data_IF_761064059291
#
_entry.id   IF_761064059291
#
_cell.length_a   1.000
_cell.length_b   1.000
_cell.length_c   1.000
_cell.angle_alpha   90.00
_cell.angle_beta   90.00
_cell.angle_gamma   90.00
#
_symmetry.space_group_name_H-M   'P 1'
#
loop_
_entity.id
_entity.type
_entity.pdbx_description
1 polymer ?
#
# COMPACT_ATOMS: atom_id res chain seq x y z
N UNK A 1 -10.95 7.24 -4.31
CA UNK A 1 -10.82 5.94 -3.70
C UNK A 1 -9.14 6.31 -3.35
N UNK A 2 -8.90 5.19 -2.24
CA UNK A 2 -7.38 5.62 -1.61
C UNK A 2 -7.26 4.57 -1.60
N UNK A 3 -5.59 4.01 -1.79
CA UNK A 3 -5.57 2.43 -1.89
C UNK A 3 -3.52 2.69 -1.29
N UNK A 4 -3.69 1.57 -0.46
CA UNK A 4 -2.23 1.40 0.42
C UNK A 4 -1.68 0.19 -0.60
N UNK A 5 -0.31 0.24 -0.77
CA UNK A 5 0.40 -0.95 -1.71
C UNK A 5 1.75 -1.23 -0.79
N UNK A 6 2.19 -2.25 -0.76
CA UNK A 6 3.36 -2.61 0.39
C UNK A 6 4.17 -3.31 -0.76
N UNK A 7 5.13 -2.92 -0.93
CA UNK A 7 6.28 -3.13 -1.68
C UNK A 7 6.00 -2.70 -3.20
N UNK A 8 7.17 -1.62 -2.92
CA UNK A 8 6.94 -0.69 -4.34
C UNK A 8 8.23 -1.14 -5.19
N UNK A 9 8.43 -2.60 -5.51
CA UNK A 9 9.40 -3.10 -6.58
C UNK A 9 9.29 -3.20 -8.02
N UNK A 10 9.11 -3.52 -8.92
CA UNK A 10 9.05 -3.33 -10.38
C UNK A 10 7.07 -3.73 -10.28
N UNK A 11 7.05 -4.87 -9.75
CA UNK A 11 6.00 -5.02 -10.41
C UNK A 11 4.26 -4.31 -9.35
N UNK A 12 5.15 -3.82 -7.88
CA UNK A 12 4.16 -2.78 -7.70
C UNK A 12 3.90 -1.23 -8.44
N UNK A 13 5.30 -1.04 -8.64
CA UNK A 13 5.38 0.07 -9.32
C UNK A 13 4.23 -0.29 -10.45
N UNK A 14 4.45 -0.92 -11.37
CA UNK A 14 3.85 -1.24 -12.55
C UNK A 14 2.30 -1.23 -11.98
N UNK A 15 1.65 -1.75 -10.86
CA UNK A 15 0.31 -2.01 -10.46
C UNK A 15 -0.51 -0.35 -10.26
N UNK A 16 0.67 0.39 -9.31
CA UNK A 16 0.67 1.45 -9.21
C UNK A 16 -0.23 2.38 -10.13
N UNK A 17 0.98 2.29 -10.98
CA UNK A 17 0.97 3.51 -12.41
C UNK A 17 -0.65 3.11 -12.96
N UNK A 18 -1.06 1.87 -13.12
CA UNK A 18 -2.40 1.51 -13.41
C UNK A 18 -3.46 2.10 -12.82
N UNK A 19 -2.94 1.99 -11.48
CA UNK A 19 -4.56 2.45 -10.61
C UNK A 19 -4.30 4.04 -10.80
N UNK A 20 -3.45 4.46 -10.31
CA UNK A 20 -3.37 5.77 -10.82
C UNK A 20 -4.32 6.35 -12.21
N UNK A 21 -3.82 6.11 -13.68
CA UNK A 21 -4.19 5.69 -14.75
C UNK A 21 -5.76 5.56 -14.56
N UNK A 22 -6.00 5.41 -13.75
CA UNK A 22 -7.36 4.88 -13.36
C UNK A 22 -8.52 6.12 -12.50
N UNK A 23 -7.33 6.55 -11.98
CA UNK A 23 -7.75 7.89 -10.91
C UNK A 23 -8.19 7.34 -9.56
N UNK A 24 -7.20 6.42 -8.67
CA UNK A 24 -7.41 5.80 -7.67
C UNK A 24 -6.12 6.45 -7.33
N UNK A 25 -6.17 6.72 -5.80
CA UNK A 25 -4.90 7.55 -5.36
C UNK A 25 -4.50 6.45 -4.83
N UNK A 26 -3.00 6.11 -5.05
CA UNK A 26 -2.19 4.86 -4.36
C UNK A 26 -1.60 5.62 -3.29
N UNK A 27 -0.90 5.15 -2.16
CA UNK A 27 -0.32 5.40 -1.01
C UNK A 27 0.94 4.08 -0.99
N UNK A 28 1.95 4.42 -1.19
CA UNK A 28 2.80 3.50 -1.21
C UNK A 28 3.94 3.42 0.10
N UNK A 29 3.93 1.82 0.16
CA UNK A 29 5.28 1.56 1.42
C UNK A 29 6.40 0.67 1.16
N UNK A 30 6.97 1.18 0.96
CA UNK A 30 8.77 -0.28 1.10
C UNK A 30 9.57 0.19 2.50
N UNK A 31 10.21 -1.25 2.78
CA UNK A 31 10.58 -1.17 3.97
C UNK A 31 11.87 -0.09 3.13
N UNK A 32 12.87 0.08 2.43
CA UNK A 32 13.21 0.77 2.24
C UNK A 32 13.18 2.43 1.59
N UNK A 33 12.81 3.11 2.46
CA UNK A 33 12.55 4.32 2.50
C UNK A 33 12.78 5.41 1.13
N UNK A 34 14.36 5.48 1.43
CA UNK A 34 14.61 5.74 0.25
C UNK A 34 14.36 5.66 -1.30
N UNK A 35 14.21 4.41 -1.38
CA UNK A 35 13.60 3.42 -2.66
C UNK A 35 12.19 3.90 -2.61
N UNK A 36 11.45 3.98 -1.96
CA UNK A 36 9.98 4.71 -1.75
C UNK A 36 9.86 6.16 -2.35
N UNK A 37 10.84 7.12 -1.67
CA UNK A 37 10.81 8.34 -1.94
C UNK A 37 11.24 8.39 -3.58
N UNK A 38 11.83 7.41 -4.26
CA UNK A 38 12.54 7.52 -5.53
C UNK A 38 11.14 7.62 -6.14
N UNK A 39 10.16 6.42 -5.73
CA UNK A 39 9.02 5.85 -6.39
C UNK A 39 7.88 6.76 -6.93
N UNK A 40 7.94 8.06 -5.57
CA UNK A 40 7.00 9.05 -5.53
C UNK A 40 7.75 10.16 -6.33
N UNK A 41 8.82 10.41 -6.36
CA UNK A 41 9.37 11.38 -7.12
C UNK A 41 9.20 11.12 -8.54
N UNK A 42 9.29 9.81 -8.75
CA UNK A 42 8.91 9.94 -10.43
C UNK A 42 7.40 9.31 -11.00
N UNK A 43 6.79 9.57 -9.60
CA UNK A 43 5.19 9.64 -9.88
C UNK A 43 4.97 8.35 -10.33
N UNK A 44 5.28 7.60 -9.53
CA UNK A 44 4.56 6.11 -9.63
C UNK A 44 3.68 6.09 -8.43
N UNK A 45 3.83 6.72 -7.62
CA UNK A 45 2.34 6.64 -5.99
C UNK A 45 2.15 7.97 -6.02
N UNK A 46 1.17 8.48 -4.97
CA UNK A 46 0.48 9.66 -4.93
C UNK A 46 1.51 10.11 -3.96
N UNK A 47 1.86 9.03 -3.10
CA UNK A 47 2.77 9.35 -1.76
C UNK A 47 3.23 8.40 -1.09
N UNK A 48 4.28 8.51 -0.41
CA UNK A 48 4.48 7.35 0.47
C UNK A 48 4.26 7.25 1.90
N UNK A 49 4.80 5.83 2.81
CA UNK A 49 4.04 6.22 3.89
C UNK A 49 5.83 5.74 4.69
N UNK A 50 5.95 5.94 5.75
CA UNK A 50 7.10 5.50 6.61
C UNK A 50 7.42 4.44 7.43
N UNK A 51 6.18 4.06 7.89
CA UNK A 51 5.70 2.75 8.74
C UNK A 51 4.79 2.04 7.97
N UNK A 52 4.63 0.85 8.06
CA UNK A 52 2.85 0.17 7.54
C UNK A 52 1.87 0.89 8.62
N UNK A 53 2.33 1.10 9.59
CA UNK A 53 1.27 1.96 10.64
C UNK A 53 0.90 3.18 10.10
N UNK A 54 1.58 4.04 9.40
CA UNK A 54 1.60 5.39 9.19
C UNK A 54 0.74 5.01 7.54
N UNK A 55 1.11 3.93 7.31
CA UNK A 55 0.27 4.11 5.62
C UNK A 55 -1.12 3.61 6.02
N UNK A 56 -1.69 2.88 6.83
CA UNK A 56 -2.99 2.60 7.38
C UNK A 56 -3.45 3.28 7.86
N UNK A 57 -2.85 4.63 8.75
CA UNK A 57 -3.74 6.24 8.59
C UNK A 57 -3.54 6.78 7.78
N UNK A 58 -3.34 7.30 6.85
CA UNK A 58 -3.05 7.47 5.48
C UNK A 58 -4.70 7.20 4.89
N UNK A 59 -4.13 5.78 4.37
CA UNK A 59 -5.51 5.34 3.74
C UNK A 59 -7.18 5.51 4.13
N UNK A 60 -7.15 4.98 5.58
CA UNK A 60 -7.97 5.05 6.24
C UNK A 60 -8.75 6.33 6.83
N UNK A 61 -7.41 8.09 6.45
CA UNK A 61 -7.93 9.08 7.17
C UNK A 61 -9.06 9.96 6.72
N UNK A 62 -8.74 9.88 5.02
CA UNK A 62 -9.60 11.01 4.20
C UNK A 62 -10.69 10.37 4.06
N UNK A 63 -11.97 10.13 4.49
CA UNK A 63 -13.07 9.83 3.89
C UNK A 63 -13.96 10.39 4.40
N UNK A 64 -14.80 10.93 3.33
CA UNK A 64 -15.67 11.90 3.79
C UNK A 64 -16.56 11.55 4.79
N UNK A 65 -16.64 11.95 5.37
CA UNK A 65 -17.33 11.86 6.95
C UNK A 65 -17.28 10.54 7.77
N UNK A 66 -15.95 9.82 7.20
CA UNK A 66 -16.27 9.21 8.19
C UNK A 66 -15.84 7.39 7.69
N UNK A 67 -15.68 6.25 8.43
CA UNK A 67 -14.95 5.34 8.09
C UNK A 67 -15.16 4.68 7.53
N UNK A 68 -14.39 4.72 6.07
CA UNK A 68 -14.59 3.67 5.18
C UNK A 68 -13.74 2.95 5.43
N UNK A 69 -13.70 0.82 4.99
CA UNK A 69 -12.77 0.19 4.81
C UNK A 69 -11.31 0.83 4.33
N UNK A 70 -10.31 -0.03 4.55
CA UNK A 70 -8.84 0.22 3.92
C UNK A 70 -8.34 -0.69 2.84
N UNK A 71 -7.83 -0.45 1.73
CA UNK A 71 -8.00 -1.53 0.54
C UNK A 71 -6.23 -1.17 1.08
N UNK A 72 -5.73 -2.81 1.43
CA UNK A 72 -3.97 -2.58 1.20
C UNK A 72 -3.90 -3.80 0.11
N UNK A 73 -2.69 -3.34 -0.61
CA UNK A 73 -2.53 -4.77 -1.58
C UNK A 73 -0.93 -4.80 -1.07
N UNK A 74 -0.81 -6.03 -1.32
CA UNK A 74 0.90 -6.62 -1.05
C UNK A 74 1.56 -6.92 -1.94
N UNK A 75 2.30 -6.86 -2.78
CA UNK A 75 3.56 -7.10 -3.41
C UNK A 75 5.04 -7.46 -3.15
N UNK A 76 5.04 -8.19 -2.28
CA UNK A 76 6.05 -8.60 -1.48
C UNK A 76 6.59 -10.15 -1.56
N UNK A 77 7.47 -10.07 -1.32
CA UNK A 77 8.31 -11.99 -1.48
C UNK A 77 7.35 -12.73 -1.04
N UNK A 78 7.79 -14.20 -0.78
CA UNK A 78 6.88 -15.02 -0.19
C UNK A 78 7.05 -15.13 1.01
N UNK A 79 8.09 -14.94 1.25
CA UNK A 79 8.84 -15.45 2.79
C UNK A 79 8.40 -14.14 3.73
N UNK A 80 7.86 -12.98 2.86
CA UNK A 80 7.26 -12.11 4.27
C UNK A 80 5.93 -11.99 4.41
N UNK A 81 4.94 -12.26 3.51
CA UNK A 81 3.98 -12.31 3.19
C UNK A 81 3.20 -12.38 4.95
N UNK A 82 3.68 -13.33 5.63
CA UNK A 82 2.79 -13.36 6.81
C UNK A 82 3.06 -12.78 7.79
N UNK A 83 4.40 -12.10 7.75
CA UNK A 83 5.03 -11.29 8.58
C UNK A 83 3.78 -9.72 8.35
N UNK A 84 4.24 -9.70 6.84
CA UNK A 84 3.73 -8.27 6.63
C UNK A 84 1.61 -8.31 6.91
N UNK A 85 1.31 -9.55 6.93
CA UNK A 85 0.01 -9.69 6.85
C UNK A 85 -0.21 -8.80 8.46
N UNK A 86 0.63 -9.74 9.37
CA UNK A 86 0.11 -9.82 11.32
C UNK A 86 0.55 -8.58 11.36
N UNK A 87 1.59 -7.42 10.80
CA UNK A 87 1.71 -5.96 10.91
C UNK A 87 0.42 -5.31 10.51
N UNK A 88 -0.10 -5.72 9.23
CA UNK A 88 -1.36 -4.96 9.09
C UNK A 88 -1.90 -5.09 10.14
N UNK A 89 -2.33 -6.57 10.69
CA UNK A 89 -3.67 -6.63 11.49
C UNK A 89 -3.71 -5.72 12.40
N UNK A 90 -2.33 -5.24 13.04
CA UNK A 90 -2.24 -4.90 14.12
C UNK A 90 -2.63 -3.51 14.02
N UNK A 91 -2.91 -3.23 12.34
CA UNK A 91 -3.65 -1.80 12.85
C UNK A 91 -5.04 -1.64 11.61
N UNK A 92 -5.24 -2.80 10.82
CA UNK A 92 -6.51 -2.77 10.34
C UNK A 92 -7.48 -3.43 11.60
N UNK A 93 -8.54 -2.64 11.11
CA UNK A 93 -10.06 -3.06 11.57
C UNK A 93 -10.63 -4.14 11.00
N UNK A 94 -11.98 -4.39 11.38
CA UNK A 94 -13.21 -4.88 10.49
C UNK A 94 -14.10 -4.09 9.37
N UNK A 95 -13.80 -4.98 8.24
CA UNK A 95 -14.30 -4.46 6.72
C UNK A 95 -13.37 -3.74 6.34
N UNK A 96 -11.68 -3.99 6.68
CA UNK A 96 -10.30 -3.55 5.64
C UNK A 96 -10.41 -4.62 5.04
N UNK A 97 -9.47 -4.27 3.93
CA UNK A 97 -9.48 -5.50 3.05
C UNK A 97 -7.66 -5.59 2.59
N UNK A 98 -7.59 -6.68 2.69
CA UNK A 98 -6.01 -7.13 2.04
C UNK A 98 -5.69 -7.87 1.44
N UNK A 99 -5.16 -7.57 0.07
CA UNK A 99 -5.14 -8.65 -0.68
C UNK A 99 -3.61 -8.80 -1.44
N UNK A 100 -3.41 -10.14 -1.06
CA UNK A 100 -1.98 -10.31 -1.53
C UNK A 100 -1.68 -10.58 -3.07
N UNK A 101 -0.65 -10.17 -3.32
CA UNK A 101 -0.74 -10.42 -4.72
C UNK A 101 0.00 -11.55 -4.75
N UNK A 102 0.25 -11.90 -3.78
CA UNK A 102 1.90 -12.76 -3.69
C UNK A 102 2.25 -13.21 -5.16
N UNK A 103 3.22 -13.36 -4.68
CA UNK A 103 4.13 -13.91 -6.40
C UNK A 103 4.94 -15.05 -6.01
N UNK A 104 4.15 -16.22 -6.26
CA UNK A 104 4.20 -17.15 -5.73
C UNK A 104 5.79 -18.05 -6.79
N UNK A 105 5.95 -17.18 -6.86
CA UNK A 105 7.86 -17.61 -7.45
C UNK A 105 9.25 -17.07 -6.88
#
# INVERSE_FOLDING_TARGET
MKVGLIGLGRMGEGMSRRMMKAGIEVWGYRRNYEKASEAYEKGYVNGVATTIENLVKIVKQKTNGGNQPGIFQMVVPAETVEETINELLRYCGEGDIIIDHGNSN
#
